data_IF_046423370398
#
_entry.id   IF_046423370398
#
_cell.length_a   1.000
_cell.length_b   1.000
_cell.length_c   1.000
_cell.angle_alpha   90.00
_cell.angle_beta   90.00
_cell.angle_gamma   90.00
#
_symmetry.space_group_name_H-M   'P 1'
#
loop_
_entity.id
_entity.type
_entity.pdbx_description
1 polymer ?
#
# COMPACT_ATOMS: atom_id res chain seq x y z
N UNK A 1 6.40 20.27 -22.57
CA UNK A 1 6.91 21.89 -21.12
C UNK A 1 8.27 22.02 -22.04
N UNK A 2 8.87 23.45 -22.16
CA UNK A 2 10.13 23.62 -21.68
C UNK A 2 10.92 23.97 -20.86
N UNK A 3 10.70 24.16 -20.25
CA UNK A 3 10.46 24.59 -18.74
C UNK A 3 9.20 24.35 -17.63
N UNK A 4 9.75 23.91 -16.10
CA UNK A 4 8.71 24.23 -15.05
C UNK A 4 9.25 24.42 -13.76
N UNK A 5 8.78 24.74 -12.77
CA UNK A 5 9.15 25.30 -11.86
C UNK A 5 9.53 23.44 -10.66
N UNK A 6 8.89 22.46 -10.87
CA UNK A 6 9.08 21.45 -9.94
C UNK A 6 8.46 20.39 -10.68
N UNK A 7 9.61 19.33 -11.50
CA UNK A 7 9.06 17.69 -11.94
C UNK A 7 9.66 16.97 -10.58
N UNK A 8 8.43 16.23 -10.53
CA UNK A 8 7.74 14.88 -9.61
C UNK A 8 7.93 13.55 -10.69
N UNK A 9 8.73 13.08 -10.37
CA UNK A 9 9.02 11.74 -11.16
C UNK A 9 8.53 10.53 -10.42
N UNK A 10 7.96 9.78 -11.36
CA UNK A 10 7.39 8.83 -10.61
C UNK A 10 5.81 8.69 -10.57
N UNK A 11 4.70 8.30 -11.28
CA UNK A 11 3.45 7.78 -11.24
C UNK A 11 2.50 7.41 -10.31
N UNK A 12 3.27 6.71 -9.11
CA UNK A 12 2.69 6.02 -8.03
C UNK A 12 1.88 7.08 -7.15
N UNK A 13 1.52 6.26 -6.12
CA UNK A 13 0.39 6.61 -5.20
C UNK A 13 1.74 8.00 -4.51
N UNK A 14 2.23 7.42 -4.21
CA UNK A 14 3.49 8.86 -3.55
C UNK A 14 3.53 10.37 -4.40
N UNK A 15 3.92 9.81 -5.48
CA UNK A 15 4.26 11.03 -6.81
C UNK A 15 2.67 11.80 -7.19
N UNK A 16 1.62 10.93 -7.36
CA UNK A 16 0.57 11.96 -7.11
C UNK A 16 0.27 12.53 -6.08
N UNK A 17 0.21 12.01 -4.70
CA UNK A 17 0.18 12.72 -3.87
C UNK A 17 1.33 13.78 -3.89
N UNK A 18 2.80 14.08 -3.78
CA UNK A 18 2.90 15.04 -4.17
C UNK A 18 2.93 16.32 -4.93
N UNK A 19 2.43 15.55 -6.00
CA UNK A 19 2.43 16.72 -7.31
C UNK A 19 0.55 17.34 -6.82
N UNK A 20 -0.22 16.39 -6.61
CA UNK A 20 -1.58 17.59 -5.37
C UNK A 20 -1.47 18.25 -4.39
N UNK A 21 -0.61 17.97 -3.31
CA UNK A 21 0.03 18.40 -2.57
C UNK A 21 0.61 19.98 -2.80
N UNK A 22 1.97 19.73 -3.25
CA UNK A 22 2.60 21.09 -4.43
C UNK A 22 1.69 21.80 -5.14
N UNK A 23 0.50 21.29 -5.86
CA UNK A 23 -0.20 22.59 -6.31
C UNK A 23 -1.79 23.23 -5.73
N UNK A 24 -2.03 22.18 -4.47
CA UNK A 24 -2.74 22.34 -3.53
C UNK A 24 -1.94 23.56 -2.57
N UNK A 25 -1.25 23.80 -2.65
CA UNK A 25 -0.34 24.65 -1.56
C UNK A 25 0.26 25.74 -2.41
N UNK A 26 -0.20 26.00 -3.35
CA UNK A 26 -0.09 26.95 -4.63
C UNK A 26 1.50 26.85 -5.33
N UNK A 27 1.91 25.70 -5.32
CA UNK A 27 3.14 25.56 -6.56
C UNK A 27 2.63 25.81 -7.56
N UNK A 28 3.08 26.86 -8.14
CA UNK A 28 2.43 27.04 -9.72
C UNK A 28 3.26 26.04 -10.57
N UNK A 29 3.49 25.85 -11.80
CA UNK A 29 3.75 24.70 -13.07
C UNK A 29 4.34 23.50 -12.21
N UNK A 30 3.60 22.91 -11.89
CA UNK A 30 4.05 21.59 -11.65
C UNK A 30 3.92 20.43 -12.41
N UNK A 31 5.07 19.92 -12.84
CA UNK A 31 4.41 18.32 -13.86
C UNK A 31 5.17 17.20 -12.91
N UNK A 32 3.99 15.88 -13.28
CA UNK A 32 4.22 14.91 -12.93
C UNK A 32 5.13 13.96 -14.43
N UNK A 33 6.16 13.14 -14.28
CA UNK A 33 6.37 12.59 -15.00
C UNK A 33 6.84 10.87 -14.92
N UNK A 34 5.87 10.30 -15.77
CA UNK A 34 5.62 8.95 -15.74
C UNK A 34 6.51 8.10 -16.41
N UNK A 35 6.96 7.27 -16.12
CA UNK A 35 7.36 6.35 -17.84
C UNK A 35 6.80 5.99 -18.26
N UNK A 36 5.83 4.82 -17.76
CA UNK A 36 4.71 4.28 -18.52
C UNK A 36 3.28 4.38 -17.92
N UNK A 37 2.79 3.96 -17.71
CA UNK A 37 1.45 4.29 -16.99
C UNK A 37 1.21 4.48 -15.28
N UNK A 38 0.30 5.58 -14.79
CA UNK A 38 -0.04 5.42 -13.30
C UNK A 38 0.06 4.32 -13.00
N UNK A 39 0.63 4.00 -11.47
CA UNK A 39 0.58 2.88 -10.63
C UNK A 39 1.17 2.02 -11.40
N UNK A 40 2.17 1.69 -13.05
CA UNK A 40 2.29 0.81 -12.72
C UNK A 40 3.89 0.24 -12.16
N UNK A 41 4.08 1.01 -11.20
CA UNK A 41 5.63 0.25 -10.14
C UNK A 41 4.83 -0.42 -9.30
N UNK A 42 4.89 -0.49 -7.97
CA UNK A 42 4.45 -0.98 -6.44
C UNK A 42 3.28 -1.24 -6.15
N UNK A 43 2.47 0.39 -6.64
CA UNK A 43 1.02 0.62 -5.93
C UNK A 43 -0.06 0.26 -6.88
N UNK A 44 -0.36 -0.91 -8.10
CA UNK A 44 -1.05 -1.29 -8.43
C UNK A 44 -1.82 -2.41 -8.09
N UNK A 45 -0.55 -3.15 -7.11
CA UNK A 45 -0.71 -4.92 -6.58
C UNK A 45 -0.43 -4.75 -5.11
N UNK A 46 -0.90 -3.32 -4.49
CA UNK A 46 -0.79 -3.08 -2.86
C UNK A 46 -1.63 -3.90 -2.54
N UNK A 47 -2.43 -4.49 -1.07
CA UNK A 47 -2.63 -4.98 -0.45
C UNK A 47 -4.40 -4.24 -0.30
N UNK A 48 -4.10 -2.62 -0.06
CA UNK A 48 -4.85 -1.90 -0.27
C UNK A 48 -5.18 -1.28 1.42
N UNK A 49 -4.58 -2.11 1.81
CA UNK A 49 -4.97 -2.06 3.86
C UNK A 49 -5.08 -0.38 4.45
N UNK A 50 -6.23 -0.03 4.56
CA UNK A 50 -6.11 1.68 5.01
C UNK A 50 -6.36 1.00 6.80
N UNK A 51 -5.55 1.96 7.48
CA UNK A 51 -5.80 2.15 8.80
C UNK A 51 -5.62 3.38 9.55
N UNK A 52 -5.81 3.83 10.67
CA UNK A 52 -5.67 5.44 11.50
C UNK A 52 -4.79 4.99 12.00
N UNK A 53 -4.51 4.03 12.99
CA UNK A 53 -3.40 3.86 13.73
C UNK A 53 -2.03 3.71 13.26
N UNK A 54 -0.83 4.44 13.66
CA UNK A 54 0.13 3.72 13.19
C UNK A 54 1.37 3.72 14.13
N UNK A 55 2.45 2.59 13.89
CA UNK A 55 3.61 2.73 15.56
C UNK A 55 3.72 4.27 16.01
N UNK A 56 3.48 5.25 15.56
CA UNK A 56 4.41 6.70 16.14
C UNK A 56 2.88 7.47 15.97
N UNK A 57 3.36 8.25 16.96
CA UNK A 57 2.36 9.80 16.77
C UNK A 57 2.13 10.62 15.69
N UNK A 58 3.48 10.93 14.59
CA UNK A 58 3.34 11.26 13.10
C UNK A 58 2.80 10.50 12.30
N UNK A 59 3.27 9.09 12.19
CA UNK A 59 2.56 8.07 11.38
C UNK A 59 1.21 8.14 11.56
N UNK A 60 0.71 7.86 12.55
CA UNK A 60 -0.76 7.63 13.34
C UNK A 60 -1.63 8.88 12.29
N UNK A 61 -1.01 10.46 12.83
CA UNK A 61 -1.61 11.93 11.75
C UNK A 61 -1.17 11.87 10.68
N UNK A 62 -0.30 11.22 10.03
CA UNK A 62 -0.29 11.29 8.72
C UNK A 62 -1.90 10.31 7.69
N UNK A 63 -1.35 9.22 8.70
CA UNK A 63 -2.76 7.91 8.39
C UNK A 63 -4.05 7.93 8.57
N UNK A 64 -4.41 9.49 9.55
CA UNK A 64 -5.28 9.96 9.48
C UNK A 64 -5.64 11.15 8.11
N UNK A 65 -5.09 11.74 8.66
CA UNK A 65 -4.96 12.42 7.62
C UNK A 65 -4.95 12.16 6.06
N UNK A 66 -4.71 10.63 5.28
CA UNK A 66 -4.61 10.81 4.04
C UNK A 66 -6.37 9.86 3.86
N UNK A 67 -6.53 9.34 5.19
CA UNK A 67 -8.07 8.48 4.98
C UNK A 67 -9.34 9.79 4.94
N UNK A 68 -9.32 10.64 5.94
CA UNK A 68 -9.71 11.92 5.82
C UNK A 68 -9.86 12.71 4.36
N UNK A 69 -8.33 12.51 3.54
CA UNK A 69 -7.83 13.25 2.63
C UNK A 69 -9.07 12.82 1.04
N UNK A 70 -8.70 11.16 1.24
CA UNK A 70 -9.37 10.81 0.54
C UNK A 70 -10.78 10.55 0.42
N UNK A 71 -11.79 10.53 1.36
CA UNK A 71 -12.94 10.66 1.70
C UNK A 71 -13.56 12.19 1.23
N UNK A 72 -12.00 13.47 1.39
CA UNK A 72 -12.76 13.83 0.91
C UNK A 72 -12.71 14.78 -0.23
N UNK A 73 -11.60 14.26 -1.47
CA UNK A 73 -11.44 14.21 -2.71
C UNK A 73 -12.77 13.19 -3.33
N UNK A 74 -12.70 12.26 -2.85
CA UNK A 74 -14.13 11.53 -3.46
C UNK A 74 -15.43 11.82 -3.61
N UNK A 75 -15.67 13.12 -2.59
CA UNK A 75 -17.08 14.42 -2.70
C UNK A 75 -16.51 14.83 -3.84
N UNK A 76 -15.22 15.22 -4.22
CA UNK A 76 -14.90 16.55 -5.15
C UNK A 76 -14.23 16.46 -6.14
N UNK A 77 -14.45 15.13 -6.34
CA UNK A 77 -13.29 14.60 -8.11
C UNK A 77 -14.41 13.09 -8.39
N UNK A 78 -14.84 13.50 -9.80
CA UNK A 78 -15.76 12.22 -10.21
C UNK A 78 -14.71 11.22 -10.19
N UNK A 79 -14.34 10.36 -9.26
CA UNK A 79 -13.71 9.19 -9.02
C UNK A 79 -13.32 8.88 -7.64
N UNK A 80 -13.70 6.78 -7.72
CA UNK A 80 -13.79 6.36 -6.72
C UNK A 80 -12.01 5.92 -6.05
N UNK A 81 -11.70 6.26 -4.77
CA UNK A 81 -10.82 5.26 -4.10
C UNK A 81 -10.97 3.49 -3.74
N UNK A 82 -12.38 3.71 -4.18
CA UNK A 82 -12.73 2.28 -3.94
C UNK A 82 -12.68 2.10 -2.44
N UNK A 83 -12.62 2.80 -1.13
CA UNK A 83 -12.73 3.00 -0.28
C UNK A 83 -14.07 1.71 0.10
N UNK A 84 -13.89 1.10 1.41
CA UNK A 84 -14.13 0.00 1.91
C UNK A 84 -14.25 0.14 3.46
N UNK A 85 -14.79 1.03 4.41
CA UNK A 85 -14.24 1.16 6.01
C UNK A 85 -15.39 0.23 6.75
N UNK A 86 -14.92 -1.02 6.40
CA UNK A 86 -15.86 -2.30 7.47
C UNK A 86 -15.25 -2.76 8.46
N UNK A 87 -14.01 -1.95 9.04
CA UNK A 87 -13.82 -2.22 10.29
C UNK A 87 -12.33 -2.93 10.14
N UNK A 88 -11.14 -2.94 10.84
CA UNK A 88 -10.28 -3.99 10.89
C UNK A 88 -9.81 -4.30 12.17
N UNK A 89 -9.84 -5.62 12.35
CA UNK A 89 -9.58 -6.52 13.67
C UNK A 89 -8.33 -6.88 13.62
N UNK A 90 -7.54 -6.74 14.74
CA UNK A 90 -6.19 -7.28 15.29
C UNK A 90 -6.68 -8.49 15.76
N UNK A 91 -6.08 -9.39 16.48
CA UNK A 91 -6.28 -10.44 16.73
C UNK A 91 -5.14 -10.67 17.49
N UNK A 92 -5.01 -11.46 19.35
CA UNK A 92 -4.16 -11.91 19.83
C UNK A 92 -4.24 -13.31 20.28
N UNK A 93 -3.47 -14.23 20.00
CA UNK A 93 -3.00 -15.30 20.85
C UNK A 93 -2.47 -15.38 21.70
N UNK A 94 -1.21 -14.71 22.06
CA UNK A 94 -0.42 -14.47 22.84
C UNK A 94 -0.73 -13.49 23.90
N UNK A 95 -0.69 -13.74 25.13
CA UNK A 95 -0.30 -12.35 26.18
C UNK A 95 0.19 -11.06 26.09
N UNK A 96 2.06 -11.35 25.53
CA UNK A 96 2.28 -10.19 25.11
C UNK A 96 1.56 -9.35 23.89
N UNK A 97 0.98 -10.15 22.96
CA UNK A 97 -0.01 -9.35 22.33
C UNK A 97 -1.15 -8.57 22.72
N UNK A 98 -1.98 -9.84 23.40
CA UNK A 98 -3.47 -8.85 24.05
C UNK A 98 -2.68 -7.88 24.70
N UNK A 99 -1.67 -7.56 25.65
CA UNK A 99 -0.97 -6.48 26.39
C UNK A 99 -1.22 -5.79 25.59
N UNK A 100 -0.32 -5.51 24.17
CA UNK A 100 -0.14 -4.70 23.33
C UNK A 100 -1.24 -3.85 22.41
N UNK A 101 -2.44 -5.03 22.23
CA UNK A 101 -3.48 -4.74 21.68
C UNK A 101 -4.29 -3.68 22.53
N UNK A 102 -4.28 -3.67 23.47
CA UNK A 102 -5.07 -3.35 24.91
C UNK A 102 -4.41 -1.78 25.20
N UNK A 103 -2.80 -1.96 24.75
CA UNK A 103 -2.44 -0.28 24.54
C UNK A 103 -3.03 0.64 23.60
N UNK A 104 -2.91 -0.52 21.87
CA UNK A 104 -3.03 0.61 20.64
C UNK A 104 -4.54 0.71 21.33
N UNK A 105 -5.57 -0.08 21.85
CA UNK A 105 -7.01 0.71 22.34
C UNK A 105 -6.93 2.17 23.24
N UNK A 106 -6.11 2.16 23.58
CA UNK A 106 -6.17 3.29 24.63
C UNK A 106 -5.65 4.42 23.44
N UNK A 107 -4.50 4.07 22.62
CA UNK A 107 -4.30 4.97 21.80
C UNK A 107 -4.88 5.72 21.32
N UNK A 108 -5.86 4.84 20.08
CA UNK A 108 -7.10 4.83 19.85
C UNK A 108 -7.80 6.07 20.26
N UNK A 109 -8.15 6.11 21.48
CA UNK A 109 -9.04 6.99 22.39
C UNK A 109 -8.57 8.53 22.49
N UNK A 110 -7.38 7.91 22.68
CA UNK A 110 -6.35 9.47 22.80
C UNK A 110 -6.68 10.38 21.15
N UNK A 111 -6.61 10.05 20.37
CA UNK A 111 -7.00 10.20 18.70
C UNK A 111 -8.27 10.60 18.45
N UNK A 112 -8.80 10.15 19.60
CA UNK A 112 -10.63 10.19 19.10
C UNK A 112 -11.36 9.44 17.72
N UNK A 113 -10.31 8.32 17.92
CA UNK A 113 -10.80 7.28 17.04
C UNK A 113 -11.86 5.96 17.50
N UNK A 114 -12.54 5.51 17.30
CA UNK A 114 -13.55 4.22 17.72
C UNK A 114 -12.87 3.30 17.58
N UNK A 115 -13.08 2.57 18.75
CA UNK A 115 -12.16 1.53 18.78
C UNK A 115 -13.23 0.11 19.96
N UNK A 116 -13.57 -1.10 19.67
CA UNK A 116 -13.68 -1.93 20.50
C UNK A 116 -12.82 -3.09 20.95
N UNK A 117 -13.10 -3.09 22.17
CA UNK A 117 -12.15 -4.37 22.67
C UNK A 117 -13.28 -5.66 22.94
N UNK A 118 -12.89 -6.89 21.99
CA UNK A 118 -13.40 -7.81 21.77
C UNK A 118 -13.01 -9.04 22.40
N UNK A 119 -14.00 -9.72 23.13
CA UNK A 119 -13.97 -11.14 23.33
C UNK A 119 -14.03 -12.45 22.14
N UNK A 120 -13.46 -13.62 22.29
CA UNK A 120 -13.22 -14.38 21.56
C UNK A 120 -14.49 -15.15 20.57
N UNK A 121 -15.86 -15.13 21.73
CA UNK A 121 -17.01 -14.82 20.76
C UNK A 121 -17.48 -13.92 19.99
N UNK A 122 -17.14 -12.45 20.64
CA UNK A 122 -17.94 -11.55 19.48
C UNK A 122 -17.04 -11.08 18.28
N UNK A 123 -15.62 -11.88 18.37
CA UNK A 123 -14.44 -11.96 16.81
C UNK A 123 -15.57 -13.01 16.18
N UNK A 124 -16.21 -14.22 16.97
CA UNK A 124 -16.64 -15.35 15.97
C UNK A 124 -17.97 -14.70 15.48
N UNK A 125 -18.85 -14.17 16.08
CA UNK A 125 -20.28 -13.30 15.46
C UNK A 125 -19.43 -13.05 14.41
N UNK A 126 -18.35 -11.94 14.48
CA UNK A 126 -17.98 -10.98 13.29
C UNK A 126 -16.97 -11.83 12.00
N UNK A 127 -16.68 -12.97 12.54
CA UNK A 127 -15.99 -13.36 11.25
C UNK A 127 -16.26 -15.29 11.35
N UNK A 128 -17.25 -15.56 10.80
CA UNK A 128 -17.68 -17.14 10.82
C UNK A 128 -16.75 -18.12 11.09
N UNK A 129 -15.94 -17.59 9.86
CA UNK A 129 -15.22 -18.47 9.57
C UNK A 129 -14.18 -18.70 10.22
N UNK A 130 -13.37 -18.01 11.31
CA UNK A 130 -12.37 -17.90 12.29
C UNK A 130 -12.65 -19.07 12.85
N UNK A 131 -11.15 -19.57 13.30
CA UNK A 131 -11.04 -20.69 14.48
C UNK A 131 -11.12 -19.50 15.85
N UNK A 132 -11.34 -19.57 17.01
CA UNK A 132 -11.68 -18.80 18.01
C UNK A 132 -11.26 -19.27 19.31
N UNK A 133 -10.82 -21.00 19.22
CA UNK A 133 -10.36 -21.58 20.65
C UNK A 133 -9.18 -21.26 21.71
N UNK A 134 -8.47 -20.75 20.90
CA UNK A 134 -6.49 -20.31 20.93
C UNK A 134 -6.48 -18.41 21.42
N UNK A 135 -7.79 -17.93 20.72
CA UNK A 135 -8.02 -16.28 20.59
C UNK A 135 -8.32 -15.82 22.28
N UNK A 136 -7.18 -14.94 22.54
CA UNK A 136 -7.10 -14.23 23.70
C UNK A 136 -8.21 -13.24 23.89
N UNK A 137 -8.37 -12.72 22.42
CA UNK A 137 -9.66 -11.66 22.07
C UNK A 137 -8.66 -10.84 20.92
N UNK A 138 -9.22 -9.51 20.23
CA UNK A 138 -8.98 -8.39 19.30
C UNK A 138 -9.35 -7.21 19.54
N UNK A 139 -8.91 -6.47 19.28
CA UNK A 139 -9.62 -4.77 18.99
C UNK A 139 -10.26 -4.90 17.47
N UNK A 140 -11.00 -4.02 17.55
CA UNK A 140 -11.98 -3.74 15.94
C UNK A 140 -11.93 -2.20 16.11
N UNK A 141 -11.41 -1.58 15.34
CA UNK A 141 -11.67 -0.32 14.74
C UNK A 141 -12.30 -0.04 13.41
N UNK A 142 -13.36 0.17 13.55
CA UNK A 142 -14.56 0.42 12.86
C UNK A 142 -14.48 1.61 11.58
N UNK A 143 -13.42 2.01 11.59
CA UNK A 143 -13.08 3.52 11.00
C UNK A 143 -11.89 3.16 9.92
N UNK A 144 -10.79 1.74 10.25
CA UNK A 144 -10.44 1.16 8.95
C UNK A 144 -10.51 0.42 8.16
N UNK A 145 -10.17 -0.44 7.51
CA UNK A 145 -10.72 -1.01 6.63
C UNK A 145 -9.71 -1.52 5.50
N UNK A 146 -10.34 -1.25 4.09
CA UNK A 146 -9.72 -1.00 2.31
C UNK A 146 -9.77 -0.29 1.62
N UNK A 147 -8.87 -0.14 0.57
CA UNK A 147 -8.63 0.72 -0.69
C UNK A 147 -8.25 0.28 -1.75
N UNK A 148 -9.14 0.54 -2.48
CA UNK A 148 -8.40 0.23 -4.26
C UNK A 148 -6.98 1.38 -4.91
N UNK A 149 -5.95 0.33 -4.56
CA UNK A 149 -4.46 1.60 -4.26
C UNK A 149 -4.23 1.98 -6.01
N UNK A 150 -4.87 1.46 -6.91
CA UNK A 150 -5.20 2.03 -7.85
C UNK A 150 -5.51 3.13 -8.17
N UNK A 151 -7.37 2.97 -7.69
CA UNK A 151 -8.50 3.93 -7.80
C UNK A 151 -7.89 5.36 -6.82
N UNK A 152 -7.27 5.12 -5.65
CA UNK A 152 -6.82 6.08 -4.81
C UNK A 152 -5.58 6.67 -5.76
N UNK A 153 -4.56 6.10 -6.52
CA UNK A 153 -4.03 6.91 -7.10
C UNK A 153 -4.30 8.11 -7.96
N UNK A 154 -5.29 7.20 -8.68
CA UNK A 154 -5.79 8.32 -10.08
C UNK A 154 -6.78 9.13 -9.59
N UNK A 155 -7.30 8.51 -8.18
CA UNK A 155 -8.08 9.66 -7.33
C UNK A 155 -7.38 11.70 -7.08
N UNK A 156 -5.88 10.79 -6.77
CA UNK A 156 -5.05 11.92 -6.41
C UNK A 156 -4.25 12.69 -7.54
N UNK A 157 -4.84 11.36 -8.76
CA UNK A 157 -3.74 12.28 -9.98
C UNK A 157 -4.75 13.23 -10.53
N UNK A 158 -6.06 13.04 -10.44
CA UNK A 158 -7.51 13.74 -11.17
C UNK A 158 -7.55 14.88 -10.29
N UNK A 159 -7.25 14.62 -8.65
CA UNK A 159 -7.33 16.59 -7.84
C UNK A 159 -6.08 16.89 -7.84
N UNK A 160 -4.56 16.17 -8.56
CA UNK A 160 -3.75 16.89 -8.99
C UNK A 160 -3.79 17.71 -10.12
N UNK A 161 -4.56 17.31 -11.15
CA UNK A 161 -4.86 18.04 -12.21
C UNK A 161 -6.02 18.86 -12.25
N UNK A 162 -6.61 18.99 -11.24
CA UNK A 162 -8.08 19.94 -11.02
C UNK A 162 -7.45 21.33 -10.02
N UNK A 163 -6.04 20.79 -9.48
CA UNK A 163 -5.02 21.94 -8.65
C UNK A 163 -4.44 22.86 -9.58
N UNK A 164 -4.17 22.16 -11.06
CA UNK A 164 -2.96 22.92 -12.06
C UNK A 164 -1.80 21.91 -12.44
N UNK A 165 -1.45 20.89 -11.39
CA UNK A 165 -0.76 20.17 -11.78
C UNK A 165 -1.14 19.77 -13.38
N UNK A 166 0.39 19.33 -13.89
CA UNK A 166 0.14 18.47 -15.74
C UNK A 166 0.93 17.29 -15.27
N UNK A 167 0.18 16.23 -15.83
CA UNK A 167 0.75 14.70 -15.69
C UNK A 167 0.76 13.91 -17.01
N UNK A 168 2.05 13.35 -17.28
CA UNK A 168 2.57 12.86 -18.38
C UNK A 168 3.04 11.40 -18.71
N UNK A 169 1.88 10.57 -18.55
CA UNK A 169 2.46 9.18 -19.17
C UNK A 169 3.26 9.17 -19.80
N UNK A 170 3.80 7.88 -20.50
CA UNK A 170 4.77 7.40 -21.97
C UNK A 170 6.03 8.83 -21.49
N UNK A 171 6.42 9.07 -20.59
CA UNK A 171 7.42 9.97 -20.10
C UNK A 171 8.75 9.73 -19.47
N UNK A 172 9.66 8.64 -19.90
CA UNK A 172 10.19 8.68 -18.95
C UNK A 172 11.78 9.24 -18.84
N UNK A 173 11.50 9.82 -17.87
CA UNK A 173 13.24 10.84 -17.67
C UNK A 173 14.52 9.67 -18.32
N UNK A 174 14.95 10.05 -19.15
CA UNK A 174 15.83 9.46 -19.19
C UNK A 174 17.50 10.13 -18.31
N UNK A 175 17.54 11.52 -17.70
CA UNK A 175 18.93 12.15 -17.06
C UNK A 175 18.02 13.51 -16.73
N UNK A 176 18.84 13.18 -15.58
CA UNK A 176 18.63 14.51 -14.68
C UNK A 176 19.66 15.44 -14.44
N UNK A 177 20.01 16.50 -15.20
CA UNK A 177 20.67 17.53 -15.14
C UNK A 177 21.02 18.12 -14.05
N UNK A 178 22.47 18.06 -13.91
CA UNK A 178 23.21 18.37 -12.91
C UNK A 178 24.44 20.04 -12.95
N UNK A 179 24.40 21.01 -12.24
CA UNK A 179 25.68 21.46 -12.79
C UNK A 179 26.00 22.37 -11.72
N UNK A 180 27.00 22.36 -11.12
CA UNK A 180 27.64 23.22 -9.97
C UNK A 180 26.88 22.69 -8.34
N UNK A 181 26.44 21.30 -8.73
CA UNK A 181 25.82 21.07 -7.23
C UNK A 181 23.82 21.58 -7.62
N UNK A 182 23.54 21.93 -8.69
CA UNK A 182 22.08 22.83 -8.56
C UNK A 182 21.55 21.55 -9.73
N UNK A 183 20.19 21.36 -9.86
CA UNK A 183 19.63 20.71 -10.51
C UNK A 183 19.10 22.04 -11.81
N UNK A 184 19.31 21.51 -13.03
CA UNK A 184 19.14 22.41 -14.30
C UNK A 184 17.68 21.83 -15.11
N UNK A 185 17.47 20.67 -14.81
CA UNK A 185 16.37 20.21 -15.73
C UNK A 185 16.24 18.54 -15.58
N UNK A 186 15.45 17.94 -16.50
CA UNK A 186 15.47 16.58 -17.01
C UNK A 186 15.80 16.23 -18.66
N UNK A 187 16.07 15.45 -19.06
CA UNK A 187 15.77 14.64 -20.23
C UNK A 187 14.89 14.32 -20.40
N UNK A 188 14.04 13.93 -21.32
CA UNK A 188 12.65 13.13 -21.54
C UNK A 188 12.43 13.34 -22.80
N UNK A 189 12.38 11.51 -23.90
CA UNK A 189 12.12 11.48 -24.85
C UNK A 189 12.91 12.06 -25.73
N UNK A 190 14.34 12.25 -25.02
CA UNK A 190 15.27 13.26 -26.27
C UNK A 190 15.09 14.89 -25.86
N UNK A 191 14.41 15.25 -25.43
CA UNK A 191 13.75 16.86 -25.14
C UNK A 191 14.47 17.22 -23.79
N UNK A 192 15.15 18.58 -23.39
CA UNK A 192 15.15 19.50 -22.34
C UNK A 192 14.13 20.04 -21.31
N UNK A 193 13.36 19.47 -20.43
CA UNK A 193 12.89 20.52 -19.65
C UNK A 193 13.47 21.02 -18.38
N UNK A 194 13.51 22.39 -18.23
CA UNK A 194 14.04 23.25 -18.04
C UNK A 194 13.60 23.16 -16.24
N UNK A 195 14.16 22.83 -15.12
CA UNK A 195 12.73 22.75 -13.46
C UNK A 195 14.12 23.45 -12.63
N UNK A 196 14.00 24.01 -11.54
CA UNK A 196 14.13 24.37 -10.31
C UNK A 196 14.39 23.48 -9.18
N UNK A 197 13.31 22.27 -8.85
CA UNK A 197 13.22 21.24 -8.34
C UNK A 197 13.16 20.22 -9.36
N UNK A 198 13.28 18.87 -8.02
CA UNK A 198 13.12 17.88 -8.72
C UNK A 198 12.48 16.86 -7.28
N UNK A 199 10.95 16.43 -7.18
CA UNK A 199 10.89 15.27 -6.59
C UNK A 199 11.41 13.90 -7.06
N UNK A 200 12.13 13.16 -6.21
CA UNK A 200 12.13 11.75 -6.72
C UNK A 200 10.82 10.71 -5.92
N UNK A 201 10.36 10.67 -6.71
CA UNK A 201 9.15 9.36 -6.07
C UNK A 201 8.93 8.11 -7.18
N UNK A 202 10.29 7.64 -7.14
CA UNK A 202 10.78 6.72 -8.45
C UNK A 202 10.35 5.21 -7.73
N UNK A 203 10.01 4.72 -6.60
CA UNK A 203 9.76 3.55 -5.87
C UNK A 203 10.80 2.90 -6.06
N UNK A 204 10.78 1.97 -6.15
CA UNK A 204 11.91 0.72 -6.21
C UNK A 204 13.19 1.20 -6.84
N UNK A 205 12.92 2.02 -8.00
CA UNK A 205 14.03 2.56 -8.73
C UNK A 205 14.77 3.33 -8.34
N UNK A 206 14.41 4.23 -6.59
CA UNK A 206 14.71 5.43 -6.68
C UNK A 206 16.56 5.35 -6.66
N UNK A 207 16.92 3.93 -5.89
CA UNK A 207 17.88 3.90 -5.57
C UNK A 207 19.25 4.11 -6.87
N UNK A 208 18.86 3.44 -7.69
CA UNK A 208 19.54 3.52 -9.33
C UNK A 208 19.40 5.05 -10.16
N UNK A 209 18.33 6.09 -9.67
CA UNK A 209 18.27 7.30 -9.98
C UNK A 209 19.52 7.99 -9.27
N UNK A 210 18.98 7.76 -7.62
CA UNK A 210 20.54 8.63 -6.76
C UNK A 210 21.95 8.42 -7.18
N UNK A 211 22.22 7.13 -7.59
CA UNK A 211 23.56 6.46 -7.93
C UNK A 211 23.69 7.30 -9.01
N UNK A 212 22.64 7.83 -10.11
CA UNK A 212 23.04 8.53 -11.27
C UNK A 212 23.35 10.11 -10.50
N UNK A 213 22.76 10.73 -9.84
CA UNK A 213 22.93 11.90 -9.73
C UNK A 213 24.12 12.54 -8.47
N UNK A 214 24.34 11.19 -7.64
CA UNK A 214 25.67 11.31 -6.72
C UNK A 214 24.76 11.22 -5.10
N UNK A 215 23.57 10.98 -5.16
CA UNK A 215 22.75 10.86 -3.99
C UNK A 215 22.29 9.29 -3.82
N UNK A 216 23.27 8.94 -2.46
CA UNK A 216 22.92 7.67 -1.54
C UNK A 216 21.44 7.64 -1.25
N UNK A 217 20.54 6.56 -1.95
CA UNK A 217 19.45 6.44 -1.46
C UNK A 217 19.36 5.18 -0.85
N UNK A 218 19.28 4.71 0.82
CA UNK A 218 19.45 3.55 0.99
C UNK A 218 18.29 2.80 1.25
N UNK A 219 17.77 2.41 0.19
CA UNK A 219 16.88 1.53 -0.68
C UNK A 219 16.86 0.31 -1.11
N UNK A 220 16.11 -0.99 -0.71
CA UNK A 220 16.20 -2.15 -1.10
C UNK A 220 15.05 -2.53 -1.62
N UNK A 221 14.71 -3.16 -2.59
CA UNK A 221 13.22 -3.63 -3.14
C UNK A 221 13.56 -4.88 -2.79
N UNK A 222 12.52 -5.41 -1.74
CA UNK A 222 11.84 -6.54 -1.30
C UNK A 222 10.69 -7.95 -2.00
N UNK A 223 10.56 -8.63 -2.21
CA UNK A 223 9.47 -9.84 -2.22
C UNK A 223 8.87 -9.77 -1.01
N UNK A 224 7.59 -9.13 -1.22
CA UNK A 224 5.94 -9.30 -0.47
C UNK A 224 4.87 -10.28 -1.31
N UNK A 225 4.52 -11.17 -0.02
CA UNK A 225 3.38 -12.18 -0.95
C UNK A 225 2.02 -12.35 -0.49
N UNK A 226 1.26 -12.48 -1.10
CA UNK A 226 -0.33 -12.70 -1.19
C UNK A 226 -0.91 -13.43 -2.09
N UNK A 227 -1.87 -14.58 -1.30
CA UNK A 227 -2.65 -15.00 -2.49
C UNK A 227 -4.20 -14.84 -2.25
N UNK A 228 -4.52 -15.32 -3.31
CA UNK A 228 -6.49 -15.09 -3.44
C UNK A 228 -6.60 -16.23 -3.45
N UNK A 229 -8.16 -16.50 -2.75
CA UNK A 229 -8.40 -17.77 -3.41
C UNK A 229 -9.56 -18.04 -4.36
N UNK A 230 -10.07 -19.25 -4.32
CA UNK A 230 -10.91 -19.36 -4.89
C UNK A 230 -12.55 -18.89 -4.44
N UNK A 231 -13.30 -18.17 -5.44
CA UNK A 231 -14.78 -17.67 -4.43
C UNK A 231 -15.06 -18.33 -3.45
N UNK A 232 -15.20 -17.96 -2.28
CA UNK A 232 -15.65 -18.85 -0.98
C UNK A 232 -17.46 -18.76 -0.97
N UNK A 233 -18.39 -20.08 -0.82
CA UNK A 233 -19.22 -19.58 -0.93
C UNK A 233 -19.93 -19.36 0.75
N UNK A 234 -21.30 -18.47 0.40
CA UNK A 234 -21.93 -17.53 1.50
C UNK A 234 -20.53 -16.34 2.66
N UNK A 235 -19.34 -16.54 2.06
CA UNK A 235 -18.41 -15.64 2.09
C UNK A 235 -19.44 -13.98 2.49
N UNK A 236 -19.47 -13.62 4.25
CA UNK A 236 -19.59 -12.28 4.18
C UNK A 236 -18.94 -11.27 2.91
N UNK A 237 -19.79 -10.32 2.54
CA UNK A 237 -19.30 -8.83 1.90
C UNK A 237 -18.88 -7.88 2.93
N UNK A 238 -19.18 -7.74 3.95
CA UNK A 238 -18.75 -6.84 5.12
C UNK A 238 -17.73 -7.44 6.18
N UNK A 239 -16.88 -8.33 5.78
CA UNK A 239 -15.56 -8.38 6.62
C UNK A 239 -14.89 -7.83 6.86
N UNK A 240 -14.58 -7.27 8.14
CA UNK A 240 -13.64 -6.52 8.80
C UNK A 240 -12.15 -7.39 7.65
N UNK A 241 -11.23 -6.13 7.74
CA UNK A 241 -9.90 -6.55 7.63
C UNK A 241 -9.25 -7.01 8.92
N UNK A 242 -8.62 -8.83 8.88
CA UNK A 242 -8.20 -9.19 9.85
C UNK A 242 -6.85 -9.23 10.33
N UNK A 243 -5.63 -8.39 10.97
CA UNK A 243 -4.57 -9.03 10.44
C UNK A 243 -4.29 -9.64 12.36
N UNK A 244 -3.18 -10.47 12.05
CA UNK A 244 -3.22 -11.37 13.11
C UNK A 244 -1.34 -11.50 13.20
N UNK A 245 -0.62 -10.50 14.14
CA UNK A 245 0.79 -10.18 13.83
C UNK A 245 1.57 -11.24 14.67
N UNK A 246 0.55 -12.31 15.20
CA UNK A 246 1.59 -13.56 16.04
C UNK A 246 1.59 -14.77 15.16
N UNK A 247 1.05 -14.89 13.97
CA UNK A 247 1.05 -15.88 12.60
C UNK A 247 1.37 -14.81 11.59
N UNK A 248 1.91 -13.88 11.77
CA UNK A 248 2.37 -12.62 10.82
C UNK A 248 1.49 -12.49 9.64
N UNK A 249 0.16 -12.83 9.95
CA UNK A 249 -0.49 -12.66 8.86
C UNK A 249 -1.73 -11.54 8.33
N UNK A 250 -2.55 -11.30 7.34
CA UNK A 250 -3.54 -10.27 7.61
C UNK A 250 -4.63 -11.26 6.41
N UNK A 251 -5.90 -11.27 6.46
CA UNK A 251 -6.49 -11.27 5.14
C UNK A 251 -7.82 -10.29 4.87
N UNK A 252 -8.34 -10.61 4.00
CA UNK A 252 -10.05 -9.61 3.72
C UNK A 252 -10.44 -10.11 3.20
N UNK A 253 -11.56 -9.61 2.62
CA UNK A 253 -13.11 -10.28 1.26
C UNK A 253 -12.51 -9.55 0.25
N UNK A 254 -12.47 -9.74 -0.94
CA UNK A 254 -11.94 -9.23 -2.26
C UNK A 254 -12.98 -10.24 -3.50
N UNK A 255 -14.02 -9.18 -3.49
CA UNK A 255 -14.73 -9.99 -4.78
C UNK A 255 -15.32 -10.95 -4.13
N UNK A 256 -15.75 -11.45 -2.76
CA UNK A 256 -16.36 -13.23 -3.02
C UNK A 256 -15.03 -14.15 -2.60
N UNK A 257 -13.55 -13.58 -2.61
CA UNK A 257 -12.95 -14.33 -2.21
C UNK A 257 -11.92 -13.85 -0.80
N UNK A 258 -10.53 -14.27 -0.28
CA UNK A 258 -10.01 -13.67 0.53
C UNK A 258 -8.34 -13.43 0.08
N UNK A 259 -8.47 -12.80 -0.33
CA UNK A 259 -7.10 -12.16 -0.28
C UNK A 259 -6.11 -12.39 1.13
N UNK A 260 -5.04 -13.31 0.97
CA UNK A 260 -4.32 -13.66 2.56
C UNK A 260 -3.21 -13.18 2.14
N UNK A 261 -2.19 -12.11 2.58
CA UNK A 261 -1.26 -12.22 3.02
C UNK A 261 -0.58 -11.92 3.98
N UNK A 262 1.03 -11.54 3.87
CA UNK A 262 2.05 -12.05 4.97
C UNK A 262 2.64 -10.79 5.39
N UNK A 263 2.93 -11.14 6.46
CA UNK A 263 4.04 -9.85 7.29
C UNK A 263 5.49 -11.01 7.57
N UNK A 264 6.32 -11.00 6.10
CA UNK A 264 7.29 -11.31 6.37
C UNK A 264 8.60 -11.22 7.46
N UNK A 265 8.62 -12.47 8.28
CA UNK A 265 9.64 -11.96 9.72
C UNK A 265 11.30 -11.77 8.57
N UNK A 266 11.19 -12.28 7.40
CA UNK A 266 12.78 -12.52 6.57
C UNK A 266 12.10 -12.23 5.31
N UNK A 267 12.45 -11.30 4.86
CA UNK A 267 12.00 -10.69 3.04
C UNK A 267 13.43 -11.08 2.58
N UNK A 268 12.53 -11.48 1.04
CA UNK A 268 13.79 -12.04 0.16
C UNK A 268 14.08 -10.73 -1.05
N UNK A 269 15.52 -10.75 -0.80
CA UNK A 269 15.91 -9.29 -1.42
C UNK A 269 15.37 -9.47 -2.81
N UNK A 270 14.44 -8.52 -3.40
CA UNK A 270 14.05 -8.44 -5.11
C UNK A 270 15.17 -8.42 -6.17
N UNK A 271 15.48 -9.04 -7.07
CA UNK A 271 16.40 -8.78 -8.50
C UNK A 271 17.61 -8.77 -8.05
N UNK A 272 17.88 -10.15 -7.13
CA UNK A 272 19.31 -10.46 -6.81
C UNK A 272 20.58 -10.25 -6.02
N UNK A 273 21.90 -10.21 -6.85
CA UNK A 273 23.04 -9.90 -6.30
C UNK A 273 23.25 -8.41 -6.71
N UNK A 274 23.14 -8.07 -8.47
CA UNK A 274 22.89 -6.90 -8.84
C UNK A 274 22.23 -5.70 -8.26
N UNK A 275 21.15 -6.05 -7.33
CA UNK A 275 19.96 -5.17 -7.01
C UNK A 275 19.67 -3.83 -7.90
N UNK A 276 19.44 -4.58 -9.49
CA UNK A 276 19.17 -3.35 -10.27
C UNK A 276 17.83 -3.57 -10.39
N UNK A 277 16.80 -2.69 -10.56
CA UNK A 277 15.21 -3.04 -10.53
C UNK A 277 15.60 -2.52 -12.54
N UNK A 278 14.88 -3.80 -13.32
CA UNK A 278 15.13 -3.42 -14.87
C UNK A 278 14.20 -2.52 -14.77
N UNK A 279 14.70 -1.98 -15.97
CA UNK A 279 13.96 -0.57 -16.18
C UNK A 279 12.24 -0.92 -16.99
N UNK A 280 11.95 -2.16 -17.56
CA UNK A 280 10.87 -2.58 -18.48
C UNK A 280 10.26 -3.41 -16.97
N UNK A 281 10.52 -2.81 -15.96
CA UNK A 281 9.27 -3.63 -14.87
C UNK A 281 8.41 -3.51 -14.52
N UNK A 282 7.41 -3.40 -15.74
CA UNK A 282 6.46 -2.31 -15.04
C UNK A 282 4.94 -3.37 -15.05
N UNK A 283 4.10 -3.61 -14.00
CA UNK A 283 3.17 -4.33 -13.50
C UNK A 283 3.82 -5.92 -13.64
N UNK A 284 4.88 -5.65 -13.15
CA UNK A 284 5.86 -6.85 -12.96
C UNK A 284 5.60 -7.49 -12.11
N UNK A 285 5.35 -9.22 -12.17
CA UNK A 285 5.03 -10.12 -10.95
C UNK A 285 6.35 -10.99 -10.80
N UNK A 286 6.81 -11.94 -9.95
CA UNK A 286 7.84 -12.64 -9.88
C UNK A 286 7.06 -14.14 -9.90
N UNK A 287 8.11 -15.10 -9.81
CA UNK A 287 7.10 -16.20 -9.77
C UNK A 287 6.74 -16.73 -8.72
N UNK A 288 5.83 -17.88 -8.61
CA UNK A 288 5.36 -18.31 -7.42
C UNK A 288 6.43 -19.00 -6.41
N UNK A 289 6.35 -18.57 -4.87
CA UNK A 289 7.21 -19.58 -4.13
C UNK A 289 6.19 -19.75 -2.99
N UNK A 290 5.87 -20.90 -3.02
CA UNK A 290 4.95 -21.50 -2.06
C UNK A 290 5.80 -22.25 -1.05
N UNK A 291 6.55 -22.82 -1.02
CA UNK A 291 8.00 -22.83 -0.33
C UNK A 291 7.83 -21.95 1.06
N UNK A 292 8.34 -20.76 0.43
CA UNK A 292 8.34 -19.56 1.48
C UNK A 292 7.19 -19.43 1.65
N UNK A 293 5.99 -19.37 1.29
CA UNK A 293 4.76 -18.93 2.06
C UNK A 293 3.66 -20.25 2.63
N UNK A 294 4.26 -21.71 2.54
CA UNK A 294 4.01 -22.62 3.12
C UNK A 294 3.39 -22.30 4.63
N UNK A 295 4.57 -22.14 5.09
CA UNK A 295 4.48 -22.30 6.65
C UNK A 295 3.56 -20.87 7.09
N UNK A 296 2.81 -20.30 6.09
CA UNK A 296 2.49 -19.01 6.57
C UNK A 296 0.78 -19.27 6.30
N UNK A 297 0.15 -20.29 5.55
CA UNK A 297 -0.89 -20.73 5.26
C UNK A 297 -1.18 -21.64 6.21
N UNK A 298 -0.03 -22.90 6.68
CA UNK A 298 -0.11 -23.66 7.63
C UNK A 298 -0.58 -23.10 8.51
N UNK A 299 -0.28 -21.73 9.62
CA UNK A 299 -0.67 -21.26 10.73
C UNK A 299 -2.28 -20.33 10.25
N UNK A 300 -2.24 -19.97 9.29
CA UNK A 300 -3.76 -19.83 9.25
C UNK A 300 -4.84 -20.70 8.75
N UNK A 301 -4.27 -21.84 8.41
CA UNK A 301 -5.57 -23.23 8.25
C UNK A 301 -5.56 -23.48 9.80
N UNK A 302 -4.78 -23.73 10.52
CA UNK A 302 -4.47 -23.96 11.94
C UNK A 302 -5.75 -23.00 12.73
N UNK A 303 -5.06 -21.38 12.59
CA UNK A 303 -5.77 -20.56 13.13
C UNK A 303 -7.09 -19.90 12.90
N UNK A 304 -7.22 -19.89 11.79
CA UNK A 304 -7.88 -19.15 11.26
C UNK A 304 -9.63 -19.64 10.42
N UNK A 305 -8.98 -20.62 9.54
CA UNK A 305 -10.16 -21.15 8.95
C UNK A 305 -10.09 -22.25 8.89
N UNK A 306 -11.83 -22.74 9.36
CA UNK A 306 -12.28 -24.46 9.44
C UNK A 306 -12.60 -24.28 7.68
N UNK A 307 -11.45 -24.58 7.07
CA UNK A 307 -11.41 -25.11 5.73
C UNK A 307 -12.19 -26.50 5.56
N UNK A 308 -13.46 -26.19 5.50
CA UNK A 308 -14.69 -27.67 4.67
C UNK A 308 -13.22 -28.42 4.05
N UNK A 309 -13.18 -29.32 4.00
CA UNK A 309 -12.39 -30.64 3.98
C UNK A 309 -12.61 -30.42 1.91
N UNK A 310 -11.54 -29.81 1.44
CA UNK A 310 -11.05 -30.40 0.05
C UNK A 310 -9.82 -29.55 -0.39
N UNK A 311 -8.62 -30.36 -0.11
CA UNK A 311 -7.71 -29.75 -0.38
C UNK A 311 -7.38 -29.35 -2.06
N UNK A 312 -8.36 -29.56 -2.84
CA UNK A 312 -7.91 -29.57 -4.22
C UNK A 312 -8.41 -27.84 -4.98
N UNK A 313 -8.94 -26.98 -4.44
CA UNK A 313 -9.50 -25.51 -4.34
C UNK A 313 -8.35 -24.37 -4.26
N UNK A 314 -7.77 -24.46 -3.56
CA UNK A 314 -6.75 -23.46 -3.53
C UNK A 314 -5.53 -22.96 -4.63
N UNK A 315 -6.06 -22.35 -6.13
CA UNK A 315 -5.13 -22.07 -6.45
C UNK A 315 -4.65 -20.71 -6.17
N UNK A 316 -3.48 -20.87 -5.91
CA UNK A 316 -2.65 -19.78 -5.35
C UNK A 316 -2.03 -18.75 -6.80
N UNK A 317 -2.29 -17.40 -6.55
CA UNK A 317 -1.69 -16.71 -7.50
C UNK A 317 -0.91 -15.75 -6.56
N UNK A 318 0.52 -16.04 -6.25
CA UNK A 318 1.61 -15.37 -5.97
C UNK A 318 1.58 -14.19 -6.06
N UNK A 319 1.15 -12.81 -6.32
CA UNK A 319 1.34 -11.32 -6.48
C UNK A 319 2.42 -10.62 -5.46
N UNK A 320 3.45 -10.11 -5.57
CA UNK A 320 4.61 -9.20 -5.22
C UNK A 320 3.93 -7.52 -5.02
N UNK A 321 4.33 -7.06 -3.64
CA UNK A 321 4.00 -5.71 -3.46
C UNK A 321 5.66 -5.36 -3.83
#
# INVERSE_FOLDING_TARGET
PNSTKVVVIGGGVVGCSCAYHLAKFGWKDVILLERDKLTSGTTWHAAGLVSQIGPSAPITKIRKYSLDLYKELEKKVDHSAGLRLNGALSIAQEEGRWQELKRQATTAQLYNFDVQILNKDQIKEKIPLIKNDDLLGGILMPGDGSGDPSGITQLLAKAAKGEGARIFEDSPVEKILIKNKKIEGVIVNGQKIECEYIVLATGMWSRQIGEKTGVSIPLYPAEHFYVITEPINNLPKDLPVVRDFDSRTYFKEDAGKLLLGIFEGKSIPAFDKTNKVPENFSFGEFPENLEHFEPYLEAVSYTHLRAHETEADLVCRLLLE
#
